data_IF_166173785622
#
_entry.id   IF_166173785622
#
_cell.length_a   1.000
_cell.length_b   1.000
_cell.length_c   1.000
_cell.angle_alpha   90.00
_cell.angle_beta   90.00
_cell.angle_gamma   90.00
#
_symmetry.space_group_name_H-M   'P 1'
#
loop_
_entity.id
_entity.type
_entity.pdbx_description
1 polymer ?
#
# COMPACT_ATOMS: atom_id res chain seq x y z
N UNK A 1 6.23 -31.47 -1.28
CA UNK A 1 7.44 -31.51 -1.04
C UNK A 1 6.98 -30.50 0.42
N UNK A 2 8.02 -30.93 0.87
CA UNK A 2 8.24 -29.63 2.26
C UNK A 2 8.52 -28.30 2.05
N UNK A 3 7.33 -27.35 2.35
CA UNK A 3 7.45 -25.72 1.44
C UNK A 3 8.95 -25.53 2.47
N UNK A 4 9.26 -24.76 0.96
CA UNK A 4 10.97 -24.43 1.36
C UNK A 4 10.20 -22.28 1.94
N UNK A 5 11.18 -21.99 2.80
CA UNK A 5 10.91 -20.46 2.91
C UNK A 5 11.41 -19.52 1.91
N UNK A 6 10.28 -18.93 1.07
CA UNK A 6 10.68 -17.89 0.19
C UNK A 6 11.46 -16.19 0.34
N UNK A 7 10.95 -16.39 1.97
CA UNK A 7 11.21 -14.69 2.23
C UNK A 7 11.76 -15.03 3.77
N UNK A 8 12.40 -14.38 4.20
CA UNK A 8 12.65 -14.12 5.96
C UNK A 8 12.54 -12.48 5.73
N UNK A 9 11.58 -12.42 7.19
CA UNK A 9 11.43 -11.11 7.81
C UNK A 9 10.84 -10.37 7.15
N UNK A 10 9.60 -10.94 6.53
CA UNK A 10 8.70 -10.19 5.59
C UNK A 10 7.43 -9.51 6.96
N UNK A 11 7.47 -8.01 7.17
CA UNK A 11 6.90 -7.18 7.64
C UNK A 11 5.64 -7.11 7.41
N UNK A 12 5.05 -8.08 9.21
CA UNK A 12 3.26 -8.73 9.49
C UNK A 12 2.69 -7.59 10.35
N UNK A 13 1.41 -7.12 9.92
CA UNK A 13 0.41 -6.92 10.23
C UNK A 13 -0.29 -7.62 11.59
N UNK A 14 -0.22 -7.46 12.77
CA UNK A 14 -0.90 -8.46 13.79
C UNK A 14 -2.06 -8.08 13.52
N UNK A 15 -2.89 -6.68 13.62
CA UNK A 15 -4.04 -6.18 13.36
C UNK A 15 -5.22 -6.64 12.30
N UNK A 16 -4.19 -6.62 11.21
CA UNK A 16 -4.66 -6.65 9.84
C UNK A 16 -4.72 -8.04 9.13
N UNK A 17 -3.97 -9.24 10.17
CA UNK A 17 -3.18 -10.35 9.73
C UNK A 17 -2.99 -10.72 8.29
N UNK A 18 -2.15 -9.96 7.23
CA UNK A 18 -1.73 -9.84 6.24
C UNK A 18 0.09 -9.69 6.29
N UNK A 19 0.47 -9.81 5.26
CA UNK A 19 1.99 -9.81 5.23
C UNK A 19 1.87 -8.48 4.41
N UNK A 20 2.94 -7.13 4.59
CA UNK A 20 3.42 -6.13 3.37
C UNK A 20 4.02 -6.64 2.37
N UNK A 21 3.61 -7.06 1.41
CA UNK A 21 4.16 -7.72 0.00
C UNK A 21 3.23 -6.94 -0.97
N UNK A 22 3.09 -6.78 -2.36
CA UNK A 22 2.39 -6.84 -3.77
C UNK A 22 3.46 -7.49 -4.70
N UNK A 23 2.90 -7.43 -5.98
CA UNK A 23 3.94 -8.18 -6.95
C UNK A 23 3.06 -7.08 -8.57
N UNK A 24 3.90 -7.23 -9.18
CA UNK A 24 3.68 -7.05 -10.79
C UNK A 24 3.14 -7.92 -11.49
N UNK A 25 2.47 -7.08 -12.48
CA UNK A 25 2.08 -8.32 -13.53
C UNK A 25 3.26 -8.78 -14.15
N UNK A 26 4.69 -8.36 -14.07
CA UNK A 26 5.40 -8.88 -14.46
C UNK A 26 6.70 -10.30 -13.91
N UNK A 27 5.99 -10.47 -12.95
CA UNK A 27 6.42 -11.27 -11.67
C UNK A 27 7.19 -10.55 -10.62
N UNK A 28 7.78 -9.74 -10.55
CA UNK A 28 8.31 -9.15 -9.91
C UNK A 28 7.75 -8.81 -8.12
N UNK A 29 8.50 -9.05 -7.34
CA UNK A 29 7.57 -9.47 -5.86
C UNK A 29 8.08 -7.70 -5.31
N UNK A 30 7.69 -7.37 -4.48
CA UNK A 30 8.25 -5.86 -3.51
C UNK A 30 7.74 -6.51 -1.82
N UNK A 31 8.30 -6.32 -1.02
CA UNK A 31 7.97 -5.97 0.16
C UNK A 31 8.44 -5.48 1.43
N UNK A 32 7.57 -5.35 2.57
CA UNK A 32 8.15 -4.33 3.74
C UNK A 32 8.81 -5.55 4.64
N UNK A 33 10.70 -4.75 4.36
CA UNK A 33 11.26 -6.09 5.14
C UNK A 33 11.45 -5.05 6.65
N UNK A 34 11.10 -5.85 7.89
CA UNK A 34 11.63 -5.27 9.46
C UNK A 34 10.86 -6.39 10.11
N UNK A 35 10.96 -6.16 11.37
CA UNK A 35 10.39 -6.89 12.59
C UNK A 35 9.15 -6.12 13.00
N UNK A 36 8.44 -6.75 14.13
CA UNK A 36 7.30 -6.40 15.20
C UNK A 36 7.66 -5.17 15.43
N UNK A 37 8.89 -4.65 15.99
CA UNK A 37 9.29 -3.53 16.78
C UNK A 37 9.25 -2.87 15.66
N UNK A 38 8.72 -1.49 15.76
CA UNK A 38 8.78 0.01 15.42
C UNK A 38 9.60 0.51 15.06
N UNK A 39 10.67 0.09 14.30
CA UNK A 39 11.67 0.34 13.75
C UNK A 39 11.81 1.22 12.49
N UNK A 40 12.59 1.97 11.68
CA UNK A 40 12.50 1.89 10.42
C UNK A 40 12.83 1.48 9.41
N UNK A 41 11.77 1.20 7.94
CA UNK A 41 11.83 0.20 7.78
C UNK A 41 12.23 0.55 6.20
N UNK A 42 12.71 -0.74 5.29
CA UNK A 42 12.79 -0.45 4.12
C UNK A 42 11.94 -0.93 2.87
N UNK A 43 11.93 -0.71 1.51
CA UNK A 43 11.56 -1.02 0.82
C UNK A 43 12.37 -2.06 -0.02
N UNK A 44 12.22 -2.98 -0.76
CA UNK A 44 13.00 -3.77 -1.31
C UNK A 44 12.45 -4.59 -2.55
N UNK A 45 13.22 -4.85 -3.79
CA UNK A 45 12.74 -5.41 -4.70
C UNK A 45 13.50 -7.02 -4.28
N UNK A 46 12.70 -7.57 -4.64
CA UNK A 46 12.75 -9.67 -5.05
C UNK A 46 12.76 -10.12 -5.87
N UNK A 47 14.21 -10.34 -6.43
CA UNK A 47 13.60 -11.21 -8.29
C UNK A 47 13.35 -12.46 -8.10
N UNK A 48 13.31 -13.17 -9.27
CA UNK A 48 12.69 -14.58 -9.38
C UNK A 48 13.77 -15.31 -9.23
N UNK A 49 15.22 -15.01 -8.72
CA UNK A 49 16.19 -15.85 -8.22
C UNK A 49 16.29 -15.54 -6.59
N UNK A 50 15.50 -15.06 -5.90
CA UNK A 50 15.62 -14.93 -4.61
C UNK A 50 16.69 -13.18 -4.15
N UNK A 51 17.24 -12.43 -5.20
CA UNK A 51 18.03 -11.70 -4.80
C UNK A 51 17.33 -10.64 -4.55
N UNK A 52 17.57 -9.61 -3.32
CA UNK A 52 16.75 -8.74 -2.83
C UNK A 52 18.06 -7.66 -2.83
N UNK A 53 16.92 -6.52 -3.51
CA UNK A 53 17.99 -5.43 -3.37
C UNK A 53 17.21 -3.73 -3.05
N UNK A 54 17.79 -3.33 -2.15
CA UNK A 54 16.83 -1.59 -1.57
C UNK A 54 16.18 -1.11 -2.78
N UNK A 55 14.69 -0.96 -2.85
CA UNK A 55 13.88 -0.31 -3.72
C UNK A 55 14.34 0.97 -3.12
N UNK A 56 14.15 1.62 -1.96
CA UNK A 56 14.20 2.93 -1.60
C UNK A 56 15.11 2.85 -0.42
N UNK A 57 16.44 3.96 -1.01
CA UNK A 57 17.45 3.85 0.02
C UNK A 57 17.44 4.25 1.26
N UNK A 58 16.81 5.21 1.42
CA UNK A 58 16.47 5.07 2.99
C UNK A 58 15.73 4.92 4.09
N UNK A 59 15.10 4.21 4.59
CA UNK A 59 14.57 3.77 5.68
C UNK A 59 13.70 4.71 6.80
N UNK A 60 12.50 4.02 6.36
CA UNK A 60 11.36 5.35 6.93
C UNK A 60 10.04 4.80 7.50
N UNK A 61 8.92 5.17 7.84
CA UNK A 61 8.20 4.42 8.12
C UNK A 61 6.86 4.46 7.13
N UNK A 62 6.80 3.51 6.07
CA UNK A 62 6.39 3.43 5.06
C UNK A 62 5.62 2.04 5.68
N UNK A 63 4.43 2.38 4.66
CA UNK A 63 3.27 1.36 5.51
C UNK A 63 2.84 0.41 4.28
N UNK A 64 2.12 0.01 3.70
CA UNK A 64 1.56 -0.30 2.64
C UNK A 64 2.01 -0.08 1.38
N UNK A 65 2.91 -0.99 0.60
CA UNK A 65 3.42 -1.19 -0.82
C UNK A 65 2.60 -1.17 -1.83
N UNK A 66 2.24 -0.41 -2.59
CA UNK A 66 1.47 -0.96 -3.82
C UNK A 66 1.63 -0.47 -4.86
N UNK A 67 2.41 -1.71 -6.03
CA UNK A 67 3.13 -1.25 -7.08
C UNK A 67 1.72 -1.03 -8.51
N UNK A 68 2.15 0.15 -8.83
CA UNK A 68 1.19 0.51 -10.18
C UNK A 68 1.03 -0.64 -11.30
N UNK A 69 0.40 -0.88 -12.18
CA UNK A 69 -0.12 -1.76 -13.21
C UNK A 69 1.23 -2.06 -14.15
N UNK A 70 1.57 -1.17 -14.12
CA UNK A 70 2.98 -0.56 -15.60
C UNK A 70 4.30 -1.24 -14.54
N UNK A 71 4.20 -1.80 -13.81
CA UNK A 71 5.80 -2.08 -12.68
C UNK A 71 6.65 -0.97 -12.74
N UNK A 72 6.54 0.64 -12.66
CA UNK A 72 6.92 1.81 -12.69
C UNK A 72 7.31 2.60 -11.98
N UNK A 73 5.91 2.51 -11.04
CA UNK A 73 5.70 3.70 -9.29
C UNK A 73 5.26 2.55 -8.56
N UNK A 74 5.81 3.05 -7.35
CA UNK A 74 5.50 2.71 -6.20
C UNK A 74 4.08 3.55 -5.09
N UNK A 75 3.16 3.46 -5.10
CA UNK A 75 2.65 4.16 -4.19
C UNK A 75 2.87 3.77 -2.63
N UNK A 76 3.05 4.08 -1.55
CA UNK A 76 3.25 3.91 -0.15
C UNK A 76 2.55 4.89 0.69
N UNK A 77 1.97 4.58 2.09
CA UNK A 77 1.47 5.92 3.01
C UNK A 77 3.21 6.07 4.03
N UNK A 78 2.60 6.97 4.10
CA UNK A 78 4.53 7.18 4.66
C UNK A 78 4.34 8.08 5.86
N UNK A 79 4.49 7.73 7.14
CA UNK A 79 4.04 8.41 8.35
C UNK A 79 5.38 9.55 8.49
N UNK A 80 4.92 11.08 8.58
CA UNK A 80 5.86 12.11 8.97
C UNK A 80 5.16 12.41 10.42
N UNK A 81 5.95 12.94 11.18
CA UNK A 81 5.46 13.86 12.72
C UNK A 81 4.12 12.96 12.73
N UNK A 82 3.08 13.14 13.00
CA UNK A 82 2.05 12.84 13.41
C UNK A 82 0.88 12.66 12.19
N UNK A 83 0.96 12.66 10.97
CA UNK A 83 0.27 12.66 9.83
C UNK A 83 0.90 11.26 9.21
N UNK A 84 -0.22 10.91 8.46
CA UNK A 84 0.03 9.51 7.44
C UNK A 84 -0.57 9.88 6.09
N UNK A 85 0.08 10.31 4.86
CA UNK A 85 -0.45 10.15 3.74
C UNK A 85 0.73 9.66 2.61
N UNK A 86 -0.69 9.53 1.09
CA UNK A 86 -0.40 8.36 0.47
C UNK A 86 1.23 9.49 -0.86
N UNK A 87 2.22 8.49 -0.76
CA UNK A 87 3.35 9.22 -2.05
C UNK A 87 3.71 8.49 -3.08
N UNK A 88 4.32 8.65 -3.44
CA UNK A 88 4.56 8.07 -5.32
C UNK A 88 6.02 8.31 -5.47
N UNK A 89 6.45 7.05 -5.54
CA UNK A 89 7.79 6.49 -5.36
C UNK A 89 8.26 6.16 -7.10
N UNK A 90 8.74 7.05 -8.29
CA UNK A 90 8.92 6.28 -9.47
C UNK A 90 10.94 6.43 -9.37
N UNK A 91 10.97 5.38 -9.30
CA UNK A 91 11.97 4.61 -9.42
C UNK A 91 13.24 5.15 -10.81
N UNK A 92 12.40 5.08 -11.50
CA UNK A 92 13.56 5.56 -12.77
C UNK A 92 13.90 6.70 -12.76
N UNK A 93 13.52 7.85 -12.54
CA UNK A 93 13.52 9.21 -12.12
C UNK A 93 14.60 9.66 -10.58
N UNK A 94 14.14 8.55 -10.05
CA UNK A 94 14.31 8.70 -8.50
C UNK A 94 13.97 9.76 -7.59
N UNK A 95 12.48 9.77 -7.68
CA UNK A 95 11.92 10.80 -7.08
C UNK A 95 10.76 10.64 -6.54
N UNK A 96 10.04 10.89 -5.18
CA UNK A 96 9.54 11.05 -3.77
C UNK A 96 8.53 11.87 -4.16
N UNK A 97 6.88 11.69 -4.83
CA UNK A 97 6.26 12.66 -4.51
C UNK A 97 5.20 12.10 -3.80
N UNK A 98 4.81 13.36 -2.86
CA UNK A 98 3.51 13.29 -2.15
C UNK A 98 2.46 13.40 -2.71
N UNK A 99 1.39 12.43 -2.52
CA UNK A 99 0.01 12.58 -3.38
C UNK A 99 -1.21 13.06 -2.59
N UNK A 100 -1.26 12.89 -1.08
CA UNK A 100 -2.39 13.66 -0.09
C UNK A 100 -1.32 14.55 1.03
N UNK A 101 -2.61 14.98 1.50
CA UNK A 101 -1.67 16.41 1.78
C UNK A 101 -2.87 16.71 3.73
N UNK A 102 -3.62 15.49 3.83
CA UNK A 102 -4.32 15.35 5.20
C UNK A 102 -4.36 14.81 6.17
N UNK A 103 -3.18 14.16 6.11
CA UNK A 103 -2.57 13.92 7.45
C UNK A 103 -3.22 12.63 8.10
N UNK A 104 -3.84 11.65 7.03
CA UNK A 104 -4.70 11.02 7.85
C UNK A 104 -5.32 9.64 6.68
N UNK A 105 -4.74 9.17 5.43
CA UNK A 105 -4.68 8.51 4.25
C UNK A 105 -3.97 7.59 4.55
N UNK A 106 -4.32 6.57 4.19
CA UNK A 106 -3.40 5.32 4.10
C UNK A 106 -3.97 4.08 3.47
N UNK A 107 -3.12 2.84 3.20
CA UNK A 107 -3.13 1.60 2.47
C UNK A 107 -3.75 2.27 0.95
N UNK A 108 -2.89 2.16 0.37
CA UNK A 108 -2.75 2.85 -1.46
C UNK A 108 -2.86 1.53 -2.15
N UNK A 109 -4.12 1.48 -3.16
CA UNK A 109 -4.54 0.73 -4.05
C UNK A 109 -4.29 1.24 -5.83
N UNK A 110 -3.83 0.89 -6.50
CA UNK A 110 -3.62 1.25 -7.97
C UNK A 110 -5.01 0.36 -8.46
N UNK A 111 -5.73 1.38 -9.41
CA UNK A 111 -6.32 1.27 -10.35
C UNK A 111 -5.96 0.02 -11.70
N UNK A 112 -6.69 -0.60 -12.18
CA UNK A 112 -5.95 -1.85 -12.97
C UNK A 112 -5.38 -0.69 -14.31
N UNK A 113 -5.62 0.43 -14.77
CA UNK A 113 -5.33 1.49 -15.65
C UNK A 113 -4.62 2.12 -15.45
N UNK A 114 -4.14 1.93 -13.93
CA UNK A 114 -3.13 2.96 -13.28
C UNK A 114 -3.21 4.50 -13.48
N UNK A 115 -4.17 4.84 -13.62
CA UNK A 115 -4.82 6.53 -13.41
C UNK A 115 -5.15 6.91 -12.54
N UNK A 116 -5.65 6.11 -11.34
CA UNK A 116 -6.17 6.47 -10.07
C UNK A 116 -5.73 5.49 -8.64
N UNK A 117 -5.57 6.22 -7.65
CA UNK A 117 -5.33 4.94 -6.62
C UNK A 117 -6.16 5.56 -5.46
N UNK A 118 -6.66 4.36 -5.31
CA UNK A 118 -7.93 4.50 -3.58
C UNK A 118 -7.34 3.98 -2.90
N UNK A 119 -7.56 4.50 -1.76
CA UNK A 119 -7.20 4.92 -0.33
C UNK A 119 -8.15 4.69 0.54
N UNK A 120 -7.67 4.62 1.97
CA UNK A 120 -8.28 4.61 3.04
C UNK A 120 -8.30 6.10 3.99
N UNK A 121 -9.23 6.73 4.04
CA UNK A 121 -9.07 7.76 4.95
C UNK A 121 -9.74 7.62 6.31
N UNK A 122 -8.93 8.17 7.31
CA UNK A 122 -9.27 7.57 8.59
C UNK A 122 -10.45 8.29 9.14
N UNK A 123 -11.51 7.71 9.42
CA UNK A 123 -12.44 8.46 10.11
C UNK A 123 -13.63 8.55 9.26
N UNK A 124 -13.36 8.70 7.70
CA UNK A 124 -14.03 9.35 6.88
C UNK A 124 -14.95 8.31 6.21
N UNK A 125 -14.28 6.87 5.40
CA UNK A 125 -13.73 5.88 4.82
C UNK A 125 -13.11 5.43 3.50
N UNK A 126 -13.22 5.44 2.56
CA UNK A 126 -12.68 5.46 1.17
C UNK A 126 -12.18 6.51 0.44
N UNK A 127 -11.47 6.92 0.01
CA UNK A 127 -11.46 7.82 -1.43
C UNK A 127 -10.50 7.37 -2.12
N UNK A 128 -10.55 8.30 -3.81
CA UNK A 128 -9.85 8.26 -5.03
C UNK A 128 -9.01 8.86 -5.65
N UNK A 129 -8.15 9.35 -5.37
CA UNK A 129 -7.37 10.31 -6.50
C UNK A 129 -7.13 9.85 -8.01
N UNK A 130 -6.70 11.28 -8.81
CA UNK A 130 -5.61 10.44 -9.83
C UNK A 130 -4.41 10.07 -9.53
N UNK A 131 -3.38 9.18 -10.09
CA UNK A 131 -1.78 8.86 -10.40
C UNK A 131 -1.29 10.13 -10.31
N UNK A 132 -1.70 11.17 -11.43
CA UNK A 132 -0.69 12.30 -11.36
C UNK A 132 -1.01 13.56 -10.76
N UNK A 133 -1.30 13.29 -9.46
CA UNK A 133 -1.55 14.44 -8.81
C UNK A 133 -2.40 15.60 -9.19
N UNK A 134 -3.25 15.71 -10.00
CA UNK A 134 -3.81 16.53 -10.49
C UNK A 134 -5.29 16.08 -10.25
N UNK A 135 -6.29 17.33 -9.86
CA UNK A 135 -7.36 17.37 -8.83
C UNK A 135 -7.18 17.12 -7.49
N UNK A 136 -8.36 17.11 -7.28
CA UNK A 136 -8.64 16.75 -5.63
C UNK A 136 -9.35 15.33 -5.56
N UNK A 137 -8.88 14.64 -4.14
CA UNK A 137 -9.15 13.19 -3.62
C UNK A 137 -11.23 13.30 -3.72
N UNK A 138 -11.61 12.44 -4.36
CA UNK A 138 -13.34 11.84 -4.06
C UNK A 138 -13.55 11.04 -3.25
N UNK A 139 -14.47 11.28 -2.49
CA UNK A 139 -14.65 9.81 -1.45
C UNK A 139 -15.47 9.24 -2.00
N UNK A 140 -15.40 8.00 -2.22
CA UNK A 140 -15.78 6.54 -2.81
C UNK A 140 -17.16 5.80 -2.26
N UNK A 141 -16.40 6.24 -0.41
CA UNK A 141 -17.34 5.85 0.46
C UNK A 141 -17.31 6.68 1.97
N UNK A 142 -18.53 6.86 2.65
CA UNK A 142 -18.69 7.73 3.52
C UNK A 142 -18.83 7.00 4.68
N UNK A 143 -18.42 6.52 5.78
CA UNK A 143 -18.56 5.67 7.15
C UNK A 143 -17.46 5.80 7.90
N UNK A 144 -17.53 5.87 9.02
CA UNK A 144 -17.39 5.69 10.25
C UNK A 144 -16.17 4.21 11.06
N UNK A 145 -16.33 3.37 9.84
CA UNK A 145 -16.17 2.02 9.93
C UNK A 145 -14.70 1.87 10.00
N UNK A 146 -13.87 1.23 9.46
CA UNK A 146 -12.57 0.70 9.27
C UNK A 146 -12.76 0.36 7.67
N UNK A 147 -12.29 0.97 6.99
CA UNK A 147 -11.98 0.38 5.43
C UNK A 147 -11.05 0.59 4.83
N UNK A 148 -10.93 -0.61 4.45
CA UNK A 148 -9.39 -0.99 3.89
C UNK A 148 -9.85 -1.11 1.95
N UNK A 149 -9.14 -0.25 1.12
CA UNK A 149 -9.28 -1.08 0.12
C UNK A 149 -8.81 -2.20 -0.59
N UNK A 150 -8.77 -3.51 -1.00
CA UNK A 150 -8.44 -4.47 -0.84
C UNK A 150 -7.58 -5.16 -2.60
N UNK A 151 -8.76 -4.66 -3.71
CA UNK A 151 -8.69 -5.51 -4.85
C UNK A 151 -9.47 -4.93 -5.78
N UNK A 152 -8.97 -4.30 -7.07
CA UNK A 152 -9.53 -4.15 -8.22
C UNK A 152 -10.26 -5.54 -9.16
N UNK A 153 -10.96 -5.38 -9.22
CA UNK A 153 -11.65 -5.99 -10.62
C UNK A 153 -10.70 -6.27 -11.69
N UNK A 154 -10.71 -7.01 -12.70
CA UNK A 154 -9.25 -6.33 -13.82
C UNK A 154 -10.12 -5.34 -14.49
N UNK A 155 -11.53 -4.84 -14.78
CA UNK A 155 -11.74 -3.96 -15.65
C UNK A 155 -12.04 -2.76 -14.66
N UNK A 156 -11.55 -2.72 -13.37
CA UNK A 156 -11.25 -1.50 -12.95
C UNK A 156 -12.80 -1.14 -12.42
N UNK A 157 -13.76 -1.43 -12.62
CA UNK A 157 -15.25 -1.38 -12.15
C UNK A 157 -15.59 -1.55 -10.97
N UNK A 158 -15.07 -2.43 -10.58
CA UNK A 158 -15.57 -3.00 -8.86
C UNK A 158 -13.97 -2.65 -8.25
N UNK A 159 -14.42 -2.66 -6.71
CA UNK A 159 -13.82 -2.46 -5.44
C UNK A 159 -14.18 -3.33 -4.34
N UNK A 160 -13.12 -4.29 -4.44
CA UNK A 160 -13.25 -5.35 -3.26
C UNK A 160 -12.83 -4.70 -2.17
N UNK A 161 -13.16 -4.15 -0.71
CA UNK A 161 -12.73 -3.50 0.80
C UNK A 161 -13.60 -4.51 1.92
N UNK A 162 -12.51 -4.06 2.51
CA UNK A 162 -13.09 -4.64 4.06
C UNK A 162 -13.82 -3.22 4.72
N UNK A 163 -14.70 -3.96 5.17
CA UNK A 163 -15.45 -2.76 6.20
C UNK A 163 -15.32 -3.60 7.41
N UNK A 164 -14.54 -3.07 8.32
CA UNK A 164 -14.52 -3.32 9.86
C UNK A 164 -15.85 -2.95 10.77
N UNK A 165 -16.87 -2.88 10.86
CA UNK A 165 -17.93 -2.31 12.36
C UNK A 165 -16.93 -2.65 13.44
N UNK A 166 -17.25 -2.04 14.40
CA UNK A 166 -16.18 -1.96 15.82
C UNK A 166 -16.91 -2.18 16.82
N UNK A 167 -17.91 -1.91 16.35
CA UNK A 167 -19.47 -2.40 16.77
C UNK A 167 -19.62 -3.83 17.14
N UNK A 168 -19.45 -4.57 16.45
CA UNK A 168 -19.52 -6.07 16.23
C UNK A 168 -18.30 -7.08 16.09
N UNK A 169 -17.29 -6.53 17.21
CA UNK A 169 -16.24 -7.61 17.50
C UNK A 169 -16.03 -9.00 16.51
N UNK A 170 -14.76 -8.86 15.56
CA UNK A 170 -14.93 -9.98 15.34
C UNK A 170 -15.72 -11.15 15.16
N UNK A 171 -16.84 -11.51 14.95
CA UNK A 171 -18.16 -12.71 15.14
C UNK A 171 -17.55 -13.42 13.90
N UNK A 172 -16.36 -14.65 14.30
CA UNK A 172 -16.16 -15.79 12.95
C UNK A 172 -17.53 -16.38 12.83
#
# INVERSE_FOLDING_TARGET
>A
GTPAPVLDQVGYSTAAGSAQLDFSQAGTLIYRSGGAGGGLLTVAWLDGTGKVQPLLAKPGNYGRPSMSPDGQRLAADVSEGSGTDIWLYDWQRDTMTRLTFTGNANAPLWSPDGRYIAFRVVGEGMSVTRSDGSGKPQPLTQSKNIQYPWSFAPDGKRLAFFDLDLKTSWDL
#
